data_IF_284716684939
#
_entry.id   IF_284716684939
#
_cell.length_a   1.000
_cell.length_b   1.000
_cell.length_c   1.000
_cell.angle_alpha   90.00
_cell.angle_beta   90.00
_cell.angle_gamma   90.00
#
_symmetry.space_group_name_H-M   'P 1'
#
loop_
_entity.id
_entity.type
_entity.pdbx_description
1 polymer ?
#
# COMPACT_ATOMS: atom_id res chain seq x y z
N UNK A 1 9.25 -3.90 18.75
CA UNK A 1 7.32 -3.55 18.28
C UNK A 1 6.94 -3.82 19.87
N UNK A 2 7.44 -4.00 21.21
CA UNK A 2 6.68 -3.35 22.23
C UNK A 2 7.30 -1.88 22.58
N UNK A 3 8.09 -0.75 21.77
CA UNK A 3 8.64 0.35 22.32
C UNK A 3 9.48 -0.25 23.58
N UNK A 4 10.44 -0.89 23.18
CA UNK A 4 11.33 -0.30 24.83
C UNK A 4 12.87 -0.99 24.06
N UNK A 5 13.38 -0.17 23.29
CA UNK A 5 14.77 -0.72 22.38
C UNK A 5 16.18 -1.01 23.76
N UNK A 6 15.83 -0.11 24.75
CA UNK A 6 17.34 -0.25 25.75
C UNK A 6 17.00 -1.58 26.63
N UNK A 7 15.76 -1.51 26.59
CA UNK A 7 15.69 -2.90 27.06
C UNK A 7 15.97 -4.30 26.15
N UNK A 8 15.32 -4.03 24.78
CA UNK A 8 16.23 -4.87 23.88
C UNK A 8 17.38 -5.19 24.02
N UNK A 9 17.82 -4.04 23.55
CA UNK A 9 19.64 -4.06 23.70
C UNK A 9 19.95 -4.85 25.13
N UNK A 10 20.05 -4.18 25.74
CA UNK A 10 20.25 -5.09 27.15
C UNK A 10 20.00 -6.58 27.30
N UNK A 11 18.95 -6.94 26.72
CA UNK A 11 18.49 -8.61 26.63
C UNK A 11 19.50 -8.94 25.85
N UNK A 12 19.58 -8.49 24.47
CA UNK A 12 20.27 -9.19 23.53
C UNK A 12 21.90 -9.23 24.01
N UNK A 13 22.24 -8.49 24.16
CA UNK A 13 23.46 -8.04 25.22
C UNK A 13 23.79 -9.70 26.25
N UNK A 14 23.11 -9.60 26.54
CA UNK A 14 22.74 -10.58 28.02
C UNK A 14 22.47 -11.81 26.92
N UNK A 15 22.10 -11.74 26.00
CA UNK A 15 21.81 -13.69 25.37
C UNK A 15 22.98 -14.09 24.91
N UNK A 16 24.01 -12.64 23.86
CA UNK A 16 25.34 -12.81 23.92
C UNK A 16 26.02 -13.38 24.97
N UNK A 17 25.99 -12.62 26.04
CA UNK A 17 26.74 -13.18 26.91
C UNK A 17 26.38 -14.60 27.55
N UNK A 18 25.78 -15.46 27.39
CA UNK A 18 24.91 -16.65 28.41
C UNK A 18 25.58 -18.16 26.92
N UNK A 19 25.25 -17.13 25.33
CA UNK A 19 24.98 -18.23 24.62
C UNK A 19 26.53 -18.89 24.27
N UNK A 20 26.12 -20.25 24.58
CA UNK A 20 27.67 -20.82 23.92
C UNK A 20 28.43 -20.54 22.64
N UNK A 21 30.26 -20.42 23.04
CA UNK A 21 30.20 -19.74 22.17
C UNK A 21 30.50 -20.64 20.87
N UNK A 22 30.52 -22.13 20.77
CA UNK A 22 30.04 -23.10 20.15
C UNK A 22 28.98 -23.24 18.89
N UNK A 23 27.80 -22.16 19.46
CA UNK A 23 26.47 -22.33 18.80
C UNK A 23 26.90 -21.32 17.94
N UNK A 24 27.05 -21.36 16.80
CA UNK A 24 27.12 -20.68 16.15
C UNK A 24 25.91 -19.77 15.18
N UNK A 25 25.07 -20.79 15.44
CA UNK A 25 23.37 -20.48 14.63
C UNK A 25 23.07 -19.80 16.17
N UNK A 26 23.11 -19.98 16.81
CA UNK A 26 22.83 -19.08 17.99
C UNK A 26 23.35 -17.91 18.18
N UNK A 27 24.55 -17.70 18.32
CA UNK A 27 25.82 -16.68 18.36
C UNK A 27 25.03 -15.45 16.86
N UNK A 28 24.50 -16.23 15.83
CA UNK A 28 24.61 -15.26 14.49
C UNK A 28 22.54 -14.89 15.06
N UNK A 29 21.88 -15.36 15.62
CA UNK A 29 20.71 -15.18 15.87
C UNK A 29 20.37 -14.08 16.77
N UNK A 30 21.49 -13.92 18.10
CA UNK A 30 21.73 -13.32 19.00
C UNK A 30 22.30 -11.73 18.36
N UNK A 31 23.28 -11.82 17.78
CA UNK A 31 23.64 -10.45 16.62
C UNK A 31 22.72 -9.91 16.26
N UNK A 32 22.41 -10.70 15.37
CA UNK A 32 21.21 -9.90 14.52
C UNK A 32 19.85 -9.65 15.68
N UNK A 33 19.47 -9.91 16.78
CA UNK A 33 18.52 -9.03 17.13
C UNK A 33 19.25 -8.05 17.94
N UNK A 34 20.21 -7.96 18.80
CA UNK A 34 21.58 -6.93 18.74
C UNK A 34 21.24 -5.64 17.93
N UNK A 35 21.59 -6.04 16.55
CA UNK A 35 21.72 -5.31 15.35
C UNK A 35 20.42 -4.76 15.17
N UNK A 36 18.89 -5.39 14.87
CA UNK A 36 17.67 -5.21 15.05
C UNK A 36 17.10 -3.97 16.16
N UNK A 37 18.13 -4.39 17.77
CA UNK A 37 17.57 -3.50 18.34
C UNK A 37 18.16 -1.88 18.78
N UNK A 38 19.62 -1.88 18.03
CA UNK A 38 20.03 -0.85 17.46
C UNK A 38 19.74 -0.23 16.24
N UNK A 39 19.32 -0.66 15.48
CA UNK A 39 18.47 0.12 14.10
C UNK A 39 17.35 0.52 14.87
N UNK A 40 16.34 -0.38 15.73
CA UNK A 40 15.23 0.46 16.15
C UNK A 40 15.41 1.43 17.35
N UNK A 41 16.30 1.72 17.48
CA UNK A 41 16.71 2.72 18.72
C UNK A 41 16.98 4.25 17.99
N UNK A 42 16.90 3.75 16.41
CA UNK A 42 17.94 4.57 15.93
C UNK A 42 19.67 4.92 15.72
N UNK A 43 20.39 4.10 16.39
CA UNK A 43 21.73 3.98 16.19
C UNK A 43 21.97 3.36 15.25
N UNK A 44 21.54 3.49 14.17
CA UNK A 44 21.53 2.57 12.72
C UNK A 44 23.20 2.85 12.34
N UNK A 45 24.17 3.48 12.66
CA UNK A 45 25.55 3.08 12.20
C UNK A 45 25.99 2.05 13.22
N UNK A 46 25.95 1.97 14.48
CA UNK A 46 26.13 0.33 15.05
C UNK A 46 25.28 -0.44 15.20
N UNK A 47 23.83 -0.63 14.57
CA UNK A 47 23.51 -1.60 14.08
C UNK A 47 24.48 -2.02 12.33
N UNK A 48 24.22 -1.07 11.45
CA UNK A 48 25.44 -1.90 10.36
C UNK A 48 26.98 -2.10 10.91
N UNK A 49 27.12 -2.01 11.83
CA UNK A 49 28.48 -2.38 12.63
C UNK A 49 28.32 -3.61 12.74
N UNK A 50 27.31 -3.77 13.68
CA UNK A 50 27.20 -5.03 14.37
C UNK A 50 26.75 -6.44 13.32
N UNK A 51 26.03 -6.18 11.84
CA UNK A 51 25.69 -6.78 11.42
C UNK A 51 26.94 -7.22 10.16
N UNK A 52 27.70 -6.24 10.01
CA UNK A 52 28.67 -6.08 9.26
C UNK A 52 29.99 -7.48 10.24
N UNK A 53 29.66 -7.37 11.22
CA UNK A 53 30.99 -8.35 12.07
C UNK A 53 30.77 -9.76 11.63
N UNK A 54 29.28 -10.16 12.07
CA UNK A 54 28.43 -11.47 12.16
C UNK A 54 28.36 -12.21 10.81
N UNK A 55 28.28 -11.00 9.34
CA UNK A 55 27.41 -11.12 8.41
C UNK A 55 28.32 -12.39 8.14
N UNK A 56 29.56 -12.83 8.05
CA UNK A 56 30.49 -13.84 6.97
C UNK A 56 30.39 -15.14 7.78
N UNK A 57 29.70 -15.29 9.77
CA UNK A 57 29.39 -16.43 10.08
C UNK A 57 27.69 -16.46 9.89
N UNK A 58 27.10 -15.78 9.79
CA UNK A 58 25.43 -15.98 9.28
C UNK A 58 25.57 -16.92 7.95
N UNK A 59 26.77 -16.87 6.77
CA UNK A 59 26.31 -17.17 5.76
C UNK A 59 27.21 -18.27 5.47
N UNK A 60 27.73 -18.84 6.79
CA UNK A 60 28.24 -20.28 6.35
C UNK A 60 27.38 -21.18 6.26
N UNK A 61 27.98 -22.03 5.11
CA UNK A 61 26.72 -22.90 4.45
C UNK A 61 25.59 -23.44 5.36
N UNK A 62 26.23 -24.15 6.73
CA UNK A 62 25.75 -24.82 7.43
C UNK A 62 24.51 -23.94 8.25
N UNK A 63 24.87 -22.93 8.02
CA UNK A 63 23.65 -21.53 8.95
C UNK A 63 22.84 -21.23 7.81
N UNK A 64 23.76 -20.67 6.56
CA UNK A 64 22.83 -19.84 5.68
C UNK A 64 21.33 -20.41 5.35
N UNK A 65 20.87 -21.45 5.03
CA UNK A 65 19.33 -21.53 4.69
C UNK A 65 18.41 -21.77 5.96
N UNK A 66 18.82 -21.59 7.35
CA UNK A 66 18.30 -21.33 8.37
C UNK A 66 17.98 -20.16 9.11
N UNK A 67 19.10 -19.11 8.51
CA UNK A 67 19.13 -17.76 9.08
C UNK A 67 18.28 -16.84 7.67
N UNK A 68 18.42 -17.55 6.59
CA UNK A 68 17.96 -16.30 5.45
C UNK A 68 16.90 -15.64 5.59
N UNK A 69 15.59 -15.90 6.62
CA UNK A 69 14.34 -14.84 6.59
C UNK A 69 14.45 -14.22 7.67
N UNK A 70 15.03 -14.81 8.77
CA UNK A 70 15.81 -13.74 9.87
C UNK A 70 17.15 -13.20 9.23
N UNK A 71 17.77 -12.85 8.55
CA UNK A 71 18.71 -12.09 7.64
C UNK A 71 17.94 -11.31 6.98
N UNK A 72 16.81 -11.61 6.29
CA UNK A 72 15.93 -10.75 5.18
C UNK A 72 15.04 -10.08 6.38
N UNK A 73 14.61 -10.51 7.18
CA UNK A 73 13.61 -9.37 7.98
C UNK A 73 14.49 -8.41 8.59
N UNK A 74 15.77 -8.65 9.21
CA UNK A 74 16.97 -7.82 9.35
C UNK A 74 17.10 -6.40 8.87
N UNK A 75 17.30 -7.08 7.14
CA UNK A 75 18.16 -6.41 6.24
C UNK A 75 16.78 -5.41 5.80
N UNK A 76 15.75 -6.06 5.73
CA UNK A 76 14.47 -4.86 5.60
C UNK A 76 14.23 -4.16 6.35
N UNK A 77 14.03 -4.25 7.86
CA UNK A 77 14.15 -3.07 8.90
C UNK A 77 15.25 -2.20 8.54
N UNK A 78 16.51 -2.55 8.44
CA UNK A 78 17.67 -1.90 8.48
C UNK A 78 17.26 -0.74 7.17
N UNK A 79 16.81 -1.22 5.89
CA UNK A 79 16.67 -0.15 4.86
C UNK A 79 15.79 0.60 5.55
N UNK A 80 14.51 0.45 6.26
CA UNK A 80 13.57 1.15 6.84
C UNK A 80 14.47 2.83 7.67
N UNK A 81 14.89 2.25 8.51
CA UNK A 81 15.92 3.14 9.33
C UNK A 81 17.34 3.67 8.81
N UNK A 82 17.77 3.29 7.42
CA UNK A 82 18.82 4.09 6.87
C UNK A 82 17.86 5.03 6.02
N UNK A 83 16.59 5.01 5.48
CA UNK A 83 16.23 5.76 4.81
C UNK A 83 15.47 6.66 5.25
N UNK A 84 14.79 6.72 6.75
CA UNK A 84 14.24 7.69 7.94
C UNK A 84 15.42 8.00 7.96
N UNK A 85 16.35 7.85 8.27
CA UNK A 85 17.74 8.62 8.62
C UNK A 85 18.27 9.25 7.28
N UNK A 86 17.69 9.88 6.05
CA UNK A 86 18.14 10.32 5.06
C UNK A 86 19.41 9.42 4.03
N UNK A 87 19.19 7.71 4.39
CA UNK A 87 20.63 7.36 3.56
C UNK A 87 19.74 6.17 2.54
N UNK A 88 19.16 7.33 1.95
CA UNK A 88 18.26 6.45 0.79
C UNK A 88 18.59 5.18 -0.29
N UNK A 89 19.83 6.35 -0.59
CA UNK A 89 20.89 5.55 -1.54
C UNK A 89 21.47 4.21 -0.70
N UNK A 90 21.64 4.02 0.15
CA UNK A 90 22.53 3.19 1.34
C UNK A 90 21.78 1.98 1.27
N UNK A 91 20.13 2.23 1.50
CA UNK A 91 18.75 1.55 2.13
C UNK A 91 18.43 0.75 0.43
N UNK A 92 18.59 1.08 -0.53
CA UNK A 92 18.47 0.44 -1.49
C UNK A 92 19.15 -0.48 -2.22
N UNK A 93 20.81 0.05 -2.15
CA UNK A 93 21.70 -0.73 -2.38
C UNK A 93 22.58 -2.18 -1.52
N UNK A 94 21.68 -1.76 -0.39
CA UNK A 94 21.90 -2.49 0.71
C UNK A 94 20.57 -3.94 0.32
N UNK A 95 19.37 -3.51 0.26
CA UNK A 95 18.68 -4.51 -0.35
C UNK A 95 18.81 -5.65 -1.84
N UNK A 96 19.32 -4.53 -2.53
CA UNK A 96 19.58 -4.68 -3.95
C UNK A 96 21.21 -5.89 -3.79
N UNK A 97 21.85 -5.53 -3.19
CA UNK A 97 22.90 -6.41 -2.92
C UNK A 97 22.65 -7.92 -2.22
N UNK A 98 21.60 -7.55 -0.97
CA UNK A 98 21.16 -9.08 -0.18
C UNK A 98 20.53 -10.21 -1.34
N UNK A 99 19.42 -9.39 -1.89
CA UNK A 99 18.55 -10.12 -3.40
C UNK A 99 19.65 -10.79 -3.93
N UNK A 100 20.79 -9.85 -4.38
CA UNK A 100 21.26 -10.53 -5.80
C UNK A 100 21.97 -11.89 -4.75
N UNK A 101 22.73 -11.87 -3.93
CA UNK A 101 22.96 -12.65 -3.14
C UNK A 101 22.40 -14.05 -2.39
N UNK A 102 21.21 -13.57 -2.12
CA UNK A 102 20.35 -14.94 -1.57
C UNK A 102 19.52 -15.72 -2.49
N UNK A 103 19.14 -14.75 -3.96
CA UNK A 103 18.90 -15.31 -5.54
C UNK A 103 19.92 -16.57 -5.76
N UNK A 104 20.96 -15.73 -5.65
CA UNK A 104 22.45 -17.01 -6.17
C UNK A 104 22.04 -18.26 -5.54
N UNK A 105 21.78 -18.00 -4.22
CA UNK A 105 21.77 -19.55 -3.11
C UNK A 105 20.89 -20.27 -3.17
N UNK A 106 19.65 -19.85 -4.28
CA UNK A 106 18.28 -20.37 -4.22
C UNK A 106 17.64 -19.96 -2.88
N UNK A 107 17.81 -18.93 -2.19
CA UNK A 107 16.76 -18.56 -1.39
C UNK A 107 16.01 -17.53 -1.20
N UNK A 108 14.48 -18.19 -1.95
CA UNK A 108 13.90 -18.06 -2.58
C UNK A 108 12.58 -17.12 -1.41
N UNK A 109 12.46 -17.37 -0.70
CA UNK A 109 11.28 -16.94 0.46
C UNK A 109 12.07 -15.93 0.99
N UNK A 110 13.13 -15.60 1.26
CA UNK A 110 14.29 -14.65 1.21
C UNK A 110 14.12 -13.25 0.56
N UNK A 111 14.86 -13.80 -0.73
CA UNK A 111 14.61 -13.15 -1.74
C UNK A 111 13.44 -11.95 -1.92
N UNK A 112 12.24 -13.11 -1.50
CA UNK A 112 10.99 -12.41 -1.83
C UNK A 112 10.55 -11.33 -0.63
N UNK A 113 11.11 -11.43 0.37
CA UNK A 113 10.75 -10.86 2.01
C UNK A 113 11.71 -9.43 1.47
N UNK A 114 12.73 -9.70 0.82
CA UNK A 114 13.36 -8.31 0.42
C UNK A 114 12.72 -7.80 -0.73
N UNK A 115 12.67 -8.26 -1.76
CA UNK A 115 11.81 -7.84 -2.70
C UNK A 115 10.47 -6.81 -2.47
N UNK A 116 9.96 -7.27 -1.63
CA UNK A 116 8.87 -6.46 -0.97
C UNK A 116 9.34 -5.20 -0.40
N UNK A 117 10.37 -5.48 0.56
CA UNK A 117 11.02 -4.40 1.15
C UNK A 117 11.51 -3.62 0.41
N UNK A 118 12.32 -3.74 -0.82
CA UNK A 118 12.57 -2.84 -1.63
C UNK A 118 11.13 -2.03 -2.75
N UNK A 119 10.25 -3.01 -2.90
CA UNK A 119 9.32 -2.22 -3.45
C UNK A 119 8.76 -1.09 -2.72
N UNK A 120 8.47 -1.49 -1.33
CA UNK A 120 8.14 -0.19 -0.36
C UNK A 120 8.98 0.53 0.01
N UNK A 121 9.76 0.69 -0.09
CA UNK A 121 10.99 1.93 0.25
C UNK A 121 10.73 2.79 -1.71
N UNK A 122 10.98 1.79 -2.70
CA UNK A 122 10.52 2.81 -4.26
C UNK A 122 9.33 3.23 -3.92
N UNK A 123 7.92 2.85 -3.43
CA UNK A 123 6.91 3.34 -3.34
C UNK A 123 7.07 4.59 -2.70
N UNK A 124 7.79 4.60 -0.88
CA UNK A 124 7.89 5.79 -0.59
C UNK A 124 8.30 6.67 -1.30
N UNK A 125 9.49 6.92 -2.28
CA UNK A 125 10.24 7.81 -3.30
C UNK A 125 9.57 8.02 -4.11
N UNK A 126 8.02 7.48 -4.09
CA UNK A 126 7.49 7.97 -5.65
C UNK A 126 7.74 7.05 -6.76
N UNK A 127 8.95 6.42 -6.90
CA UNK A 127 9.40 5.71 -8.23
C UNK A 127 8.08 4.45 -8.27
N UNK A 128 7.11 4.67 -8.73
CA UNK A 128 5.77 3.48 -8.85
C UNK A 128 6.48 2.68 -9.75
N UNK A 129 7.16 2.68 -10.87
CA UNK A 129 7.93 1.66 -12.09
C UNK A 129 8.53 0.58 -11.31
N UNK A 130 9.69 1.15 -10.65
CA UNK A 130 10.82 0.65 -9.74
C UNK A 130 9.90 -0.34 -8.61
N UNK A 131 9.40 0.28 -7.88
CA UNK A 131 8.88 -0.46 -7.18
C UNK A 131 7.56 -1.61 -7.70
N UNK A 132 7.33 -1.38 -8.96
CA UNK A 132 6.62 -2.96 -9.38
C UNK A 132 6.79 -3.40 -9.94
N UNK A 133 8.25 -3.20 -10.39
CA UNK A 133 9.21 -4.49 -10.96
C UNK A 133 10.27 -5.35 -9.53
N UNK A 134 10.29 -4.20 -8.88
CA UNK A 134 10.65 -4.76 -7.72
C UNK A 134 9.66 -5.62 -6.59
N UNK A 135 8.54 -5.75 -6.64
CA UNK A 135 7.08 -6.40 -5.86
C UNK A 135 7.23 -8.08 -7.25
N UNK A 136 7.19 -7.61 -8.36
CA UNK A 136 6.60 -8.30 -9.58
C UNK A 136 7.61 -9.68 -9.43
N UNK A 137 9.31 -9.38 -9.27
CA UNK A 137 10.24 -10.11 -9.21
C UNK A 137 10.67 -10.93 -7.89
N UNK A 138 9.73 -10.35 -6.77
CA UNK A 138 9.75 -11.09 -5.82
C UNK A 138 8.46 -12.00 -5.33
N UNK A 139 7.03 -11.41 -5.82
CA UNK A 139 6.24 -12.47 -5.99
C UNK A 139 6.16 -13.66 -7.25
N UNK A 140 6.93 -13.92 -7.59
CA UNK A 140 6.43 -14.41 -8.61
C UNK A 140 7.45 -16.21 -7.93
N UNK A 141 7.84 -15.75 -6.64
CA UNK A 141 8.30 -17.32 -6.03
C UNK A 141 7.20 -17.68 -4.95
N UNK A 142 6.32 -16.54 -4.66
CA UNK A 142 4.95 -16.92 -4.15
C UNK A 142 3.71 -16.51 -4.89
N UNK A 143 3.01 -16.52 -5.90
CA UNK A 143 2.22 -16.06 -6.69
C UNK A 143 0.94 -16.64 -5.79
N UNK A 144 0.94 -17.21 -4.80
CA UNK A 144 -0.90 -17.55 -4.32
C UNK A 144 -0.43 -16.93 -2.93
N UNK A 145 0.07 -16.58 -2.78
CA UNK A 145 -0.02 -15.06 -1.70
C UNK A 145 -0.21 -16.09 -0.13
N UNK A 146 0.38 -17.59 -0.13
CA UNK A 146 0.99 -18.52 0.80
C UNK A 146 1.49 -17.97 2.26
N UNK A 147 2.54 -17.19 1.77
CA UNK A 147 3.42 -16.59 3.00
C UNK A 147 2.63 -14.83 3.46
N UNK A 148 2.64 -14.80 4.68
CA UNK A 148 2.60 -13.39 4.94
C UNK A 148 3.58 -12.32 4.33
N UNK A 149 5.14 -12.69 4.09
CA UNK A 149 5.95 -11.82 3.14
C UNK A 149 5.14 -11.61 1.48
N UNK A 150 4.48 -12.16 0.96
CA UNK A 150 3.80 -12.83 -0.23
C UNK A 150 2.32 -11.91 0.08
N UNK A 151 1.97 -12.00 0.96
CA UNK A 151 0.56 -11.46 1.57
C UNK A 151 1.15 -9.92 1.37
N UNK A 152 1.92 -9.21 2.11
CA UNK A 152 2.18 -7.84 2.41
C UNK A 152 2.99 -7.10 0.79
N UNK A 153 3.56 -8.25 0.31
CA UNK A 153 4.05 -7.86 -1.02
C UNK A 153 3.08 -7.62 -2.46
N UNK A 154 2.01 -8.89 -2.34
CA UNK A 154 0.73 -8.44 -3.16
C UNK A 154 -0.50 -7.15 -2.45
N UNK A 155 -0.39 -7.18 -1.49
CA UNK A 155 -0.69 -6.06 -0.98
C UNK A 155 -0.08 -4.23 -1.01
N UNK A 156 1.32 -4.45 -1.08
CA UNK A 156 1.98 -3.62 -1.67
C UNK A 156 1.55 -3.50 -3.04
N UNK A 157 2.01 -4.26 -3.83
CA UNK A 157 1.66 -3.90 -5.61
C UNK A 157 0.03 -3.44 -5.53
N UNK A 158 -1.08 -3.80 -4.79
CA UNK A 158 -2.49 -2.85 -4.90
C UNK A 158 -1.70 -1.45 -4.39
N UNK A 159 -1.34 -0.98 -3.71
CA UNK A 159 -0.87 0.52 -3.23
C UNK A 159 -0.24 1.13 -4.45
N UNK A 160 0.62 -0.11 -5.51
CA UNK A 160 1.39 0.74 -6.47
C UNK A 160 0.66 1.30 -7.80
N UNK A 161 -0.55 -0.07 -7.64
CA UNK A 161 -1.34 -0.02 -8.69
C UNK A 161 -2.25 1.07 -8.67
N UNK A 162 -2.88 1.61 -7.68
CA UNK A 162 -4.02 2.39 -6.98
C UNK A 162 -2.96 4.00 -7.62
N UNK A 163 -1.71 3.92 -6.72
CA UNK A 163 -0.84 5.10 -7.30
C UNK A 163 -0.49 5.18 -9.14
N UNK A 164 -0.85 4.17 -9.56
CA UNK A 164 -0.31 4.42 -11.19
C UNK A 164 -1.74 4.41 -11.81
N UNK A 165 -3.00 4.71 -10.85
CA UNK A 165 -4.28 5.00 -11.79
C UNK A 165 -4.78 3.50 -12.36
N UNK A 166 -4.22 2.37 -12.20
CA UNK A 166 -4.36 1.17 -12.67
C UNK A 166 -5.64 0.70 -12.00
N UNK A 167 -6.75 0.65 -11.29
CA UNK A 167 -7.82 0.41 -10.72
C UNK A 167 -8.01 -1.11 -10.77
N UNK A 168 -8.66 -1.14 -12.04
CA UNK A 168 -8.84 -2.51 -12.20
C UNK A 168 -7.59 -3.78 -12.00
N UNK A 169 -6.50 -3.54 -12.19
CA UNK A 169 -5.39 -4.42 -12.23
C UNK A 169 -5.06 -4.39 -10.67
N UNK A 170 -5.72 -3.33 -9.65
CA UNK A 170 -5.50 -3.21 -7.88
C UNK A 170 -6.71 -4.09 -8.23
N UNK A 171 -8.05 -4.37 -7.94
CA UNK A 171 -9.12 -5.21 -7.78
C UNK A 171 -8.95 -6.76 -8.26
N UNK A 172 -8.17 -6.86 -9.05
CA UNK A 172 -7.84 -7.97 -9.48
C UNK A 172 -7.26 -8.98 -8.65
N UNK A 173 -5.68 -8.25 -8.26
CA UNK A 173 -5.23 -8.16 -6.73
C UNK A 173 -6.15 -8.70 -5.62
N UNK A 174 -7.05 -7.97 -5.32
CA UNK A 174 -8.02 -8.23 -4.12
C UNK A 174 -8.84 -9.38 -4.55
N UNK A 175 -9.33 -9.38 -5.63
CA UNK A 175 -10.25 -10.53 -5.88
C UNK A 175 -8.93 -11.82 -5.94
N UNK A 176 -8.26 -12.17 -5.87
CA UNK A 176 -7.18 -13.18 -5.90
C UNK A 176 -6.68 -13.40 -4.29
N UNK A 177 -6.59 -12.21 -4.03
CA UNK A 177 -5.91 -12.04 -2.16
C UNK A 177 -7.68 -12.66 -1.34
N UNK A 178 -8.69 -12.16 -1.51
CA UNK A 178 -9.76 -12.60 -1.18
C UNK A 178 -10.25 -13.95 -1.28
N UNK A 179 -9.23 -14.66 -2.42
CA UNK A 179 -10.05 -16.32 -2.69
C UNK A 179 -8.39 -17.06 -2.00
N UNK A 180 -7.77 -16.64 -1.55
CA UNK A 180 -6.30 -17.20 -1.34
C UNK A 180 -6.13 -17.38 0.45
N UNK A 181 -6.74 -16.28 1.08
CA UNK A 181 -6.84 -16.13 2.27
C UNK A 181 -8.26 -16.71 3.13
N UNK A 182 -8.99 -17.62 1.97
CA UNK A 182 -10.56 -17.92 3.07
C UNK A 182 -10.00 -18.83 3.87
N UNK A 183 -10.22 -18.67 4.89
CA UNK A 183 -9.88 -19.70 6.41
C UNK A 183 -8.60 -19.64 6.69
N UNK A 184 -7.68 -18.87 6.49
CA UNK A 184 -6.56 -18.19 7.07
C UNK A 184 -6.74 -17.54 8.73
N UNK A 185 -6.00 -17.09 9.46
CA UNK A 185 -6.25 -16.22 10.45
C UNK A 185 -6.71 -14.80 10.57
N UNK A 186 -7.30 -14.64 11.21
CA UNK A 186 -8.62 -13.36 11.33
C UNK A 186 -7.73 -11.78 11.24
N UNK A 187 -6.67 -12.38 11.51
CA UNK A 187 -5.74 -10.78 11.47
C UNK A 187 -5.37 -10.77 9.54
N UNK A 188 -5.01 -11.44 8.82
CA UNK A 188 -4.87 -12.07 7.78
C UNK A 188 -6.30 -11.21 6.88
N UNK A 189 -6.82 -11.94 7.21
CA UNK A 189 -8.36 -11.97 6.34
C UNK A 189 -8.49 -10.19 6.83
N UNK A 190 -8.74 -9.69 7.94
CA UNK A 190 -8.84 -7.87 8.21
C UNK A 190 -7.71 -7.32 7.36
N UNK A 191 -6.13 -7.35 7.00
CA UNK A 191 -6.04 -6.82 5.99
C UNK A 191 -6.45 -6.76 4.42
N UNK A 192 -6.81 -7.75 3.95
CA UNK A 192 -7.45 -8.00 2.78
C UNK A 192 -8.86 -7.37 2.96
N UNK A 193 -9.88 -7.73 3.38
CA UNK A 193 -10.74 -6.98 3.92
C UNK A 193 -11.11 -5.28 4.05
N UNK A 194 -9.86 -5.03 4.81
CA UNK A 194 -9.29 -3.13 5.37
C UNK A 194 -9.38 -2.53 4.11
N UNK A 195 -8.32 -3.53 2.83
CA UNK A 195 -7.30 -2.76 1.66
C UNK A 195 -8.49 -2.73 0.48
N UNK A 196 -9.54 -3.80 0.73
CA UNK A 196 -10.56 -3.98 -0.31
C UNK A 196 -12.37 -3.23 -0.06
N UNK A 197 -12.00 -2.22 1.37
CA UNK A 197 -12.80 -1.18 1.58
C UNK A 197 -12.34 -0.64 1.16
N UNK A 198 -10.83 0.07 1.16
CA UNK A 198 -10.42 1.59 0.52
C UNK A 198 -10.11 1.76 -0.97
N UNK A 199 -10.27 0.63 -1.66
CA UNK A 199 -10.47 0.62 -2.89
C UNK A 199 -11.75 0.80 -3.01
N UNK A 200 -12.59 0.30 -2.69
CA UNK A 200 -14.49 0.63 -2.59
C UNK A 200 -14.32 2.37 -2.43
N UNK A 201 -13.44 2.96 -1.77
CA UNK A 201 -14.00 4.44 -1.00
C UNK A 201 -13.60 5.29 -2.57
N UNK A 202 -12.00 4.48 -2.88
CA UNK A 202 -11.33 5.18 -4.12
C UNK A 202 -12.39 5.18 -5.20
N UNK A 203 -13.12 4.58 -5.67
CA UNK A 203 -14.27 4.13 -6.76
C UNK A 203 -15.63 4.78 -6.03
N UNK A 204 -15.54 5.54 -5.17
CA UNK A 204 -16.78 6.14 -4.92
C UNK A 204 -17.70 5.11 -4.56
N UNK A 205 -18.06 3.91 -4.21
CA UNK A 205 -18.44 2.66 -3.63
C UNK A 205 -18.84 2.34 -2.25
N UNK A 206 -19.12 3.48 -1.66
CA UNK A 206 -19.43 3.95 -0.18
C UNK A 206 -20.19 2.69 0.25
N UNK A 207 -21.22 2.70 -0.21
CA UNK A 207 -21.76 1.53 0.98
C UNK A 207 -21.39 -0.23 0.50
N UNK A 208 -20.47 -0.29 -0.75
CA UNK A 208 -19.59 -1.21 -0.63
C UNK A 208 -18.57 -1.65 0.64
N UNK A 209 -17.90 -0.36 0.82
CA UNK A 209 -17.10 -0.73 1.45
C UNK A 209 -17.25 -0.19 3.18
N UNK A 210 -18.80 0.15 3.48
CA UNK A 210 -19.48 0.07 4.59
C UNK A 210 -19.99 -0.92 5.26
N UNK A 211 -19.98 -2.04 3.91
CA UNK A 211 -20.51 -3.25 4.18
C UNK A 211 -19.26 -4.04 4.38
N UNK A 212 -18.20 -4.06 4.06
CA UNK A 212 -16.89 -4.44 4.36
C UNK A 212 -16.46 -4.56 5.89
N UNK A 213 -16.51 -2.94 5.79
CA UNK A 213 -16.00 -2.45 7.53
C UNK A 213 -16.61 -2.69 8.18
N UNK A 214 -18.05 -3.11 8.38
CA UNK A 214 -19.06 -3.63 8.97
C UNK A 214 -18.79 -5.13 9.27
N UNK A 215 -18.12 -6.16 8.86
CA UNK A 215 -17.88 -7.10 9.08
C UNK A 215 -16.74 -6.98 10.13
N UNK A 216 -16.06 -6.12 10.60
CA UNK A 216 -14.77 -5.87 11.06
C UNK A 216 -15.05 -4.93 12.04
N UNK A 217 -16.58 -5.10 12.89
CA UNK A 217 -17.25 -4.39 13.32
C UNK A 217 -17.38 -2.36 13.48
N UNK A 218 -16.74 -2.09 12.55
CA UNK A 218 -16.56 -0.82 12.30
C UNK A 218 -17.99 0.07 11.82
N UNK A 219 -19.10 -0.40 12.47
CA UNK A 219 -20.45 0.61 12.51
C UNK A 219 -20.76 1.34 13.51
N UNK A 220 -21.60 1.90 13.17
CA UNK A 220 -22.43 3.14 14.04
C UNK A 220 -21.27 3.87 14.42
N UNK A 221 -21.22 4.35 15.92
CA UNK A 221 -20.67 5.39 16.77
C UNK A 221 -19.76 5.13 17.00
N UNK A 222 -18.48 6.46 16.33
CA UNK A 222 -17.06 6.37 16.66
C UNK A 222 -16.55 6.29 18.21
N UNK A 223 -17.19 6.62 18.91
CA UNK A 223 -16.97 6.07 20.27
C UNK A 223 -17.08 5.03 21.04
N UNK A 224 -18.38 4.35 20.55
CA UNK A 224 -18.28 2.67 20.81
C UNK A 224 -17.36 1.77 20.07
N UNK A 225 -16.95 2.33 19.13
CA UNK A 225 -15.97 1.59 18.27
C UNK A 225 -14.27 1.66 18.60
N UNK A 226 -14.24 3.12 19.01
CA UNK A 226 -12.99 3.26 19.74
C UNK A 226 -12.82 2.94 21.39
N UNK A 227 -13.97 2.46 21.80
CA UNK A 227 -13.67 1.84 23.07
C UNK A 227 -13.07 0.57 22.87
N UNK A 228 -12.78 -0.12 21.71
CA UNK A 228 -13.14 -1.68 21.42
C UNK A 228 -11.27 -1.53 20.48
N UNK A 229 -10.36 -0.57 20.71
CA UNK A 229 -9.09 -0.73 20.47
C UNK A 229 -7.94 0.00 21.42
N UNK A 230 -7.15 -0.42 21.78
CA UNK A 230 -5.97 0.39 22.53
C UNK A 230 -5.22 0.89 21.57
N UNK A 231 -4.59 2.25 22.30
CA UNK A 231 -3.51 3.14 21.64
C UNK A 231 -2.52 2.28 21.01
N UNK A 232 -2.06 1.10 21.43
CA UNK A 232 -1.10 0.11 21.09
C UNK A 232 -1.09 -0.36 19.48
N UNK A 233 -2.97 -0.97 19.78
CA UNK A 233 -3.08 -1.47 18.31
C UNK A 233 -3.16 -0.41 16.95
N UNK A 234 -4.06 0.80 17.62
CA UNK A 234 -3.80 1.77 16.67
C UNK A 234 -2.68 2.52 16.24
N UNK A 235 -1.41 1.89 16.99
CA UNK A 235 -0.26 2.36 16.52
C UNK A 235 0.48 1.14 15.49
N UNK A 236 -0.25 0.12 15.86
CA UNK A 236 0.57 -0.91 15.04
C UNK A 236 -0.07 -1.58 13.72
N UNK A 237 -0.67 -2.60 14.26
CA UNK A 237 -1.72 -3.24 13.11
C UNK A 237 -3.49 -2.90 12.45
N UNK A 238 -3.61 -2.06 13.50
CA UNK A 238 -4.98 -1.25 13.30
C UNK A 238 -4.91 -0.15 12.53
N UNK A 239 -3.78 0.44 12.71
CA UNK A 239 -3.56 1.83 11.84
C UNK A 239 -3.98 2.06 10.70
N UNK A 240 -4.11 1.13 9.37
CA UNK A 240 -4.75 1.31 8.64
C UNK A 240 -6.35 0.89 8.60
N UNK A 241 -6.73 0.21 9.23
CA UNK A 241 -8.45 -0.29 9.18
C UNK A 241 -9.00 0.97 10.19
N UNK A 242 -8.05 1.66 11.10
CA UNK A 242 -9.11 2.86 11.64
C UNK A 242 -8.75 4.23 10.70
N UNK A 243 -7.69 4.21 9.82
CA UNK A 243 -7.74 5.36 8.84
C UNK A 243 -8.49 5.15 7.58
N UNK A 244 -8.74 3.98 7.34
CA UNK A 244 -9.96 3.55 6.25
C UNK A 244 -10.97 3.83 6.87
N UNK A 245 -11.40 3.29 8.07
CA UNK A 245 -12.90 3.79 8.94
C UNK A 245 -13.10 5.34 8.67
N UNK A 246 -11.90 6.31 9.04
CA UNK A 246 -12.05 7.75 8.91
C UNK A 246 -12.80 8.38 7.67
N UNK A 247 -11.79 7.30 6.63
CA UNK A 247 -12.32 7.63 5.70
C UNK A 247 -13.92 7.62 4.99
N UNK A 248 -14.22 6.05 5.21
CA UNK A 248 -15.62 5.78 5.11
C UNK A 248 -16.93 7.19 6.35
N UNK A 249 -16.45 7.36 7.42
CA UNK A 249 -17.13 8.52 8.05
C UNK A 249 -17.00 9.55 7.00
N UNK A 250 -15.96 10.40 6.13
CA UNK A 250 -15.67 11.66 5.45
C UNK A 250 -16.70 11.41 4.42
N UNK A 251 -16.55 9.99 3.69
CA UNK A 251 -17.78 9.94 2.31
C UNK A 251 -19.20 9.60 3.00
N UNK A 252 -19.51 9.50 4.38
CA UNK A 252 -20.53 9.72 4.67
C UNK A 252 -20.95 11.13 5.18
N UNK A 253 -20.35 12.30 5.36
CA UNK A 253 -20.42 13.24 6.07
C UNK A 253 -20.44 13.19 7.28
N UNK A 254 -20.34 12.29 7.98
CA UNK A 254 -20.10 12.49 9.65
C UNK A 254 -18.51 12.61 10.44
N UNK A 255 -18.09 14.09 9.66
CA UNK A 255 -16.94 14.81 10.10
C UNK A 255 -16.89 14.69 11.30
N UNK A 256 -17.56 15.10 12.53
CA UNK A 256 -16.85 15.00 14.29
C UNK A 256 -16.67 13.32 14.19
N UNK A 257 -17.17 12.64 13.86
CA UNK A 257 -17.05 11.12 13.98
C UNK A 257 -15.83 10.98 13.29
N UNK A 258 -15.62 11.66 12.19
CA UNK A 258 -14.36 11.18 11.29
C UNK A 258 -13.07 11.86 12.25
N UNK A 259 -13.17 12.92 13.16
CA UNK A 259 -12.46 13.90 13.38
C UNK A 259 -11.80 12.84 14.77
N UNK A 260 -12.71 12.45 15.69
CA UNK A 260 -12.38 11.85 16.82
C UNK A 260 -11.58 10.56 16.33
N UNK A 261 -11.46 9.69 15.71
CA UNK A 261 -11.10 8.43 15.04
C UNK A 261 -9.71 8.83 15.15
N UNK A 262 -9.20 9.72 14.09
CA UNK A 262 -8.02 10.64 13.68
C UNK A 262 -7.03 11.43 14.35
N UNK A 263 -7.76 11.83 15.84
CA UNK A 263 -7.15 12.42 16.63
C UNK A 263 -6.44 11.79 17.79
N UNK A 264 -7.19 10.07 17.71
CA UNK A 264 -6.82 9.18 18.32
C UNK A 264 -5.87 8.94 17.85
N UNK A 265 -5.62 8.19 16.79
CA UNK A 265 -4.83 7.57 15.78
C UNK A 265 -3.65 8.35 15.74
N UNK A 266 -3.62 9.86 15.59
CA UNK A 266 -2.29 10.83 15.85
C UNK A 266 -1.82 10.60 17.22
N UNK A 267 -2.87 10.91 18.47
CA UNK A 267 -2.38 10.88 19.71
C UNK A 267 -1.72 9.06 19.69
N UNK A 268 -1.97 7.76 19.74
CA UNK A 268 -1.93 7.09 19.66
C UNK A 268 -0.44 6.82 19.03
N UNK A 269 -0.19 7.35 17.81
CA UNK A 269 1.34 7.47 16.98
C UNK A 269 2.19 8.26 17.66
N UNK A 270 1.88 9.33 18.00
CA UNK A 270 2.88 10.48 18.76
C UNK A 270 3.30 10.01 19.61
N UNK A 271 2.44 8.98 20.50
CA UNK A 271 3.37 8.35 22.05
C UNK A 271 4.12 7.20 22.03
N UNK A 272 4.29 6.86 20.31
CA UNK A 272 5.88 5.92 20.22
C UNK A 272 6.41 6.71 18.88
N UNK A 273 6.42 8.33 18.64
CA UNK A 273 6.91 9.06 18.01
C UNK A 273 7.24 8.08 16.14
N UNK A 274 5.59 7.91 15.54
CA UNK A 274 5.40 7.82 14.72
C UNK A 274 4.95 8.89 13.49
N UNK A 275 6.09 9.59 13.47
CA UNK A 275 5.86 10.95 12.88
C UNK A 275 5.28 10.81 11.49
N UNK A 276 5.08 9.40 10.61
CA UNK A 276 4.78 9.18 8.86
C UNK A 276 3.04 9.14 9.57
N UNK A 277 2.56 8.24 10.38
CA UNK A 277 1.21 8.27 10.76
C UNK A 277 0.56 9.61 11.38
N UNK A 278 1.39 9.99 11.99
CA UNK A 278 0.67 11.56 12.75
C UNK A 278 0.58 12.32 11.66
N UNK A 279 1.54 12.61 10.19
CA UNK A 279 1.41 13.19 9.30
C UNK A 279 0.07 13.10 8.84
N UNK A 280 0.07 11.61 8.22
CA UNK A 280 -1.15 11.15 7.34
C UNK A 280 -2.12 11.26 7.91
N UNK A 281 -2.13 11.44 9.40
CA UNK A 281 -4.41 11.31 10.73
C UNK A 281 -3.90 13.16 10.09
N UNK A 282 -2.77 14.04 10.39
CA UNK A 282 -2.69 15.48 10.36
C UNK A 282 -3.58 15.99 9.12
N UNK A 283 -2.72 15.46 7.74
CA UNK A 283 -3.33 15.88 6.23
C UNK A 283 -5.09 15.23 6.59
N UNK A 284 -5.39 14.14 6.88
CA UNK A 284 -6.99 13.52 6.66
C UNK A 284 -7.74 14.88 7.35
N UNK A 285 -7.06 14.95 8.80
CA UNK A 285 -8.19 15.92 9.96
C UNK A 285 -8.46 17.59 8.99
N UNK A 286 -7.48 17.80 8.42
CA UNK A 286 -7.20 19.16 7.55
C UNK A 286 -7.96 19.15 6.14
N UNK A 287 -7.97 17.90 6.06
CA UNK A 287 -9.28 17.64 4.63
C UNK A 287 -10.36 17.26 5.15
N UNK A 288 -11.17 16.72 6.52
CA UNK A 288 -12.37 17.30 6.93
C UNK A 288 -12.41 18.48 7.02
N UNK A 289 -11.65 19.34 7.99
CA UNK A 289 -12.16 20.63 7.91
C UNK A 289 -12.38 21.27 6.88
N UNK A 290 -11.14 20.95 5.49
CA UNK A 290 -11.57 21.83 4.09
C UNK A 290 -12.93 21.27 3.82
N UNK A 291 -13.57 20.21 3.71
CA UNK A 291 -14.93 19.82 3.28
C UNK A 291 -15.84 20.33 4.22
N UNK A 292 -15.77 20.08 5.29
CA UNK A 292 -16.51 20.86 6.13
C UNK A 292 -17.02 22.53 5.98
N UNK A 293 -16.16 23.24 5.41
CA UNK A 293 -16.14 25.08 5.05
C UNK A 293 -15.33 25.15 5.99
N UNK A 294 -15.02 24.76 7.28
CA UNK A 294 -13.50 25.70 7.90
C UNK A 294 -12.32 25.92 7.53
N UNK A 295 -11.97 26.29 6.61
CA UNK A 295 -10.29 26.78 5.46
C UNK A 295 -9.45 27.03 6.67
N UNK A 296 -10.27 27.81 7.58
CA UNK A 296 -9.40 28.15 8.60
C UNK A 296 -8.59 27.29 9.61
N UNK A 297 -9.46 26.47 10.33
CA UNK A 297 -8.82 24.99 10.87
C UNK A 297 -8.03 24.29 9.82
N UNK A 298 -8.56 23.65 8.37
CA UNK A 298 -7.64 23.26 7.57
C UNK A 298 -6.02 24.10 7.47
N UNK A 299 -6.08 25.25 7.56
CA UNK A 299 -4.48 25.77 7.39
C UNK A 299 -3.92 26.11 8.45
N UNK A 300 -4.57 26.22 9.56
CA UNK A 300 -3.74 25.78 10.90
C UNK A 300 -3.02 24.84 11.16
N UNK A 301 -3.69 23.43 10.78
CA UNK A 301 -3.20 22.05 10.72
C UNK A 301 -1.93 21.76 9.47
N UNK A 302 -2.65 22.93 8.39
CA UNK A 302 -1.03 22.65 6.90
C UNK A 302 -0.59 23.38 7.01
N UNK A 303 -0.16 24.52 7.72
CA UNK A 303 0.67 25.19 8.24
C UNK A 303 2.06 24.63 8.40
N UNK A 304 2.40 24.52 9.91
CA UNK A 304 3.02 23.96 10.28
C UNK A 304 3.43 22.07 9.95
N UNK A 305 2.71 21.10 9.16
CA UNK A 305 3.19 20.34 8.27
C UNK A 305 3.62 20.29 7.55
N UNK A 306 3.54 21.16 6.44
CA UNK A 306 4.10 21.99 5.13
C UNK A 306 5.27 22.55 5.65
N UNK A 307 5.82 23.03 6.99
CA UNK A 307 6.94 23.30 7.22
C UNK A 307 7.63 22.37 7.58
N UNK A 308 7.20 20.95 8.41
CA UNK A 308 7.93 19.70 8.65
C UNK A 308 8.39 19.19 7.76
N UNK A 309 7.53 19.03 6.54
CA UNK A 309 7.47 18.34 5.44
C UNK A 309 8.57 18.52 4.32
N UNK A 310 8.92 19.77 4.22
CA UNK A 310 9.89 21.18 3.33
C UNK A 310 11.12 20.50 3.98
N UNK A 311 11.10 20.49 5.26
CA UNK A 311 12.64 19.99 5.59
C UNK A 311 13.30 18.61 5.90
N UNK A 312 12.33 17.76 5.18
CA UNK A 312 12.24 16.49 5.00
C UNK A 312 13.73 16.18 3.67
N UNK A 313 14.37 14.92 3.78
CA UNK A 313 14.84 14.71 2.98
C UNK A 313 14.69 13.70 1.68
N UNK A 314 13.33 12.78 2.31
CA UNK A 314 12.61 11.90 1.85
C UNK A 314 11.48 12.72 0.88
N UNK A 315 11.28 11.87 -0.46
CA UNK A 315 9.65 12.30 -0.61
C UNK A 315 8.34 12.54 0.03
N UNK A 316 8.19 13.61 0.51
CA UNK A 316 6.93 14.13 1.07
C UNK A 316 5.38 13.25 0.28
N UNK A 317 5.84 13.04 -1.09
CA UNK A 317 4.30 13.30 -1.61
C UNK A 317 3.04 12.52 -1.38
N UNK A 318 4.21 11.00 -0.36
CA UNK A 318 3.10 9.78 -0.09
C UNK A 318 2.36 10.15 1.40
N UNK A 319 2.66 10.90 1.94
CA UNK A 319 2.12 12.03 2.94
C UNK A 319 0.36 12.03 2.48
N UNK A 320 0.45 12.87 1.73
CA UNK A 320 -0.88 13.83 0.73
C UNK A 320 -1.36 12.56 -0.33
N UNK A 321 -0.87 12.45 -0.99
CA UNK A 321 -1.07 11.50 -2.19
C UNK A 321 -2.87 10.93 -1.76
N UNK A 322 -2.48 10.42 -0.45
CA UNK A 322 -3.48 9.54 -0.17
C UNK A 322 -4.70 9.56 -0.47
N UNK A 323 -4.56 11.52 0.16
CA UNK A 323 -6.07 12.02 0.58
C UNK A 323 -6.64 12.32 -0.83
N UNK A 324 -5.96 12.24 -1.80
CA UNK A 324 -6.90 12.52 -3.45
C UNK A 324 -7.48 13.64 -3.71
N UNK A 325 -8.44 14.28 -4.67
CA UNK A 325 -8.82 15.27 -5.05
C UNK A 325 -8.84 16.38 -3.75
N UNK A 326 -9.47 16.35 -2.50
CA UNK A 326 -9.42 17.16 -1.25
C UNK A 326 -8.18 17.08 -1.09
N UNK A 327 -7.50 16.17 -0.96
CA UNK A 327 -5.72 16.31 -0.40
C UNK A 327 -5.30 17.61 -1.92
N UNK A 328 -5.51 17.60 -3.08
CA UNK A 328 -5.12 18.22 -3.97
C UNK A 328 -5.54 20.17 -3.70
N UNK A 329 -7.05 19.82 -3.77
CA UNK A 329 -7.23 21.11 -3.34
C UNK A 329 -7.04 21.84 -2.56
N UNK A 330 -6.80 21.09 -0.97
CA UNK A 330 -6.21 21.64 0.17
C UNK A 330 -5.06 21.89 0.16
N UNK A 331 -4.02 21.34 -0.29
CA UNK A 331 -2.81 22.30 -1.21
C UNK A 331 -2.93 23.22 -2.13
N UNK A 332 -3.31 23.26 -3.05
CA UNK A 332 -4.06 24.43 -4.19
C UNK A 332 -4.59 26.04 -3.26
N UNK A 333 -5.37 25.27 -1.72
CA UNK A 333 -6.02 26.26 -1.21
C UNK A 333 -4.45 26.54 -0.51
N UNK A 334 -3.64 26.27 -0.08
CA UNK A 334 -1.96 26.49 0.42
C UNK A 334 -1.80 27.48 0.20
N UNK A 335 -0.86 26.61 -1.22
CA UNK A 335 -0.38 27.97 -2.58
C UNK A 335 -1.18 29.10 -2.36
N UNK A 336 -2.67 29.50 -2.79
CA UNK A 336 -2.88 31.20 -2.69
C UNK A 336 -2.84 31.53 -1.75
N UNK A 337 -2.70 31.33 -0.22
CA UNK A 337 -2.24 32.24 0.72
C UNK A 337 -1.13 31.65 1.07
N UNK A 338 0.20 31.13 0.10
CA UNK A 338 1.61 31.45 0.08
C UNK A 338 2.21 30.60 1.19
N UNK A 339 1.55 29.46 1.68
CA UNK A 339 2.63 28.33 2.38
C UNK A 339 3.49 27.95 1.50
N UNK A 340 4.62 27.74 1.83
CA UNK A 340 5.88 27.14 1.29
C UNK A 340 5.58 26.71 0.23
N UNK A 341 5.61 28.01 -1.12
CA UNK A 341 5.08 27.73 -2.24
C UNK A 341 5.74 26.85 -2.68
N UNK A 342 7.18 26.76 -3.03
CA UNK A 342 7.73 26.27 -3.79
C UNK A 342 7.82 24.58 -3.52
N UNK A 343 7.70 24.33 -2.06
CA UNK A 343 7.17 22.95 -1.29
C UNK A 343 6.06 22.51 -1.88
N UNK A 344 4.81 23.02 -1.75
CA UNK A 344 3.41 22.96 -2.27
C UNK A 344 3.47 23.23 -4.00
N UNK A 345 4.63 23.66 -4.55
CA UNK A 345 4.17 23.22 -6.15
C UNK A 345 4.98 21.94 -6.02
N UNK A 346 6.13 21.65 -5.82
CA UNK A 346 6.72 20.05 -5.61
C UNK A 346 5.77 19.28 -5.23
N UNK A 347 4.75 19.02 -4.33
CA UNK A 347 3.76 18.48 -4.27
C UNK A 347 2.59 18.05 -4.70
N UNK A 348 1.88 19.41 -5.31
CA UNK A 348 0.87 19.44 -6.83
C UNK A 348 1.23 18.69 -7.51
N UNK A 349 2.74 18.45 -8.92
CA UNK A 349 3.53 17.51 -9.51
C UNK A 349 3.60 16.51 -9.18
N UNK A 350 3.33 16.14 -8.54
CA UNK A 350 3.15 14.33 -7.83
C UNK A 350 2.17 14.24 -7.65
N UNK A 351 0.95 14.64 -7.95
CA UNK A 351 -0.31 14.04 -8.57
C UNK A 351 -0.44 13.70 -9.85
N UNK A 352 -1.29 12.45 -9.84
CA UNK A 352 -1.22 12.09 -11.20
C UNK A 352 -2.49 13.30 -12.14
N UNK A 353 -2.08 13.58 -13.11
CA UNK A 353 -2.66 14.62 -14.61
C UNK A 353 -4.30 13.67 -13.91
N UNK A 354 -5.00 15.16 -13.86
CA UNK A 354 -6.34 15.03 -13.74
C UNK A 354 -7.15 13.93 -15.23
N UNK A 355 -7.46 12.79 -14.80
CA UNK A 355 -8.02 12.18 -16.07
C UNK A 355 -8.64 13.03 -16.98
N UNK A 356 -8.31 13.05 -18.39
CA UNK A 356 -9.19 13.50 -18.58
C UNK A 356 -10.60 12.76 -19.17
N UNK A 357 -11.32 13.91 -18.84
CA UNK A 357 -13.00 13.36 -18.23
C UNK A 357 -13.19 12.01 -19.67
N UNK A 358 -13.04 10.86 -19.06
CA UNK A 358 -13.97 10.03 -20.14
C UNK A 358 -15.03 10.41 -20.46
N UNK A 359 -15.57 11.30 -21.12
CA UNK A 359 -17.18 11.65 -21.53
C UNK A 359 -17.99 10.06 -21.25
N UNK A 360 -18.73 10.41 -19.94
CA UNK A 360 -19.96 9.31 -19.49
C UNK A 360 -20.32 9.13 -20.93
N UNK A 361 -20.54 7.67 -21.51
CA UNK A 361 -21.26 7.07 -22.45
C UNK A 361 -22.52 7.12 -21.96
N UNK A 362 -23.43 8.29 -22.59
CA UNK A 362 -24.76 8.07 -23.03
C UNK A 362 -25.44 6.83 -23.68
N UNK A 363 -25.02 5.99 -22.97
CA UNK A 363 -25.77 4.79 -22.85
C UNK A 363 -26.87 3.97 -21.79
N UNK A 364 -28.00 3.99 -22.09
CA UNK A 364 -28.97 3.75 -21.35
C UNK A 364 -29.09 2.77 -20.68
N UNK A 365 -28.07 1.64 -21.10
CA UNK A 365 -28.00 0.40 -20.61
C UNK A 365 -25.71 0.36 -20.38
N UNK A 366 -24.87 0.39 -19.10
CA UNK A 366 -23.81 0.18 -19.69
C UNK A 366 -23.39 -1.45 -20.12
N UNK A 367 -22.44 -1.33 -20.58
CA UNK A 367 -22.00 -2.78 -21.56
C UNK A 367 -21.25 -3.56 -19.92
N UNK A 368 -21.67 -4.47 -19.59
CA UNK A 368 -20.85 -5.60 -18.72
C UNK A 368 -19.07 -5.91 -19.23
N UNK A 369 -18.29 -5.83 -18.09
CA UNK A 369 -16.48 -6.53 -18.51
C UNK A 369 -17.01 -7.34 -19.52
N UNK A 370 -17.96 -8.42 -19.49
CA UNK A 370 -18.15 -9.55 -20.98
C UNK A 370 -18.23 -9.32 -22.21
N UNK A 371 -18.97 -7.84 -21.82
CA UNK A 371 -19.77 -7.77 -23.51
C UNK A 371 -18.06 -6.22 -24.00
N UNK A 372 -17.46 -5.76 -22.90
CA UNK A 372 -16.35 -5.40 -23.43
C UNK A 372 -15.32 -6.06 -24.13
N UNK A 373 -15.14 -6.75 -23.09
CA UNK A 373 -14.08 -8.15 -24.08
C UNK A 373 -14.32 -8.52 -25.03
N UNK A 374 -15.62 -9.02 -25.35
CA UNK A 374 -16.08 -9.51 -26.77
C UNK A 374 -16.04 -8.34 -27.54
N UNK A 375 -16.29 -7.15 -27.26
CA UNK A 375 -16.56 -5.44 -28.57
C UNK A 375 -14.88 -5.51 -28.55
N UNK A 376 -14.02 -5.33 -27.96
CA UNK A 376 -12.51 -5.22 -27.95
C UNK A 376 -11.59 -6.06 -28.83
N UNK A 377 -12.41 -7.52 -28.94
CA UNK A 377 -12.12 -8.64 -29.51
C UNK A 377 -12.87 -8.53 -31.18
N UNK A 378 -13.79 -7.77 -30.78
CA UNK A 378 -14.52 -7.34 -32.52
C UNK A 378 -13.82 -6.47 -32.79
N UNK A 379 -12.99 -5.07 -32.45
CA UNK A 379 -12.39 -4.07 -32.61
C UNK A 379 -11.19 -4.64 -33.72
N UNK A 380 -10.49 -5.77 -33.56
CA UNK A 380 -9.28 -6.02 -33.84
C UNK A 380 -9.61 -7.10 -34.75
N UNK A 381 -11.33 -7.33 -34.95
CA UNK A 381 -11.28 -8.22 -36.51
C UNK A 381 -11.60 -9.45 -36.00
N UNK A 382 -11.31 -10.40 -35.03
CA UNK A 382 -11.36 -11.91 -34.57
C UNK A 382 -13.18 -12.05 -34.74
N UNK A 383 -13.21 -12.87 -35.74
CA UNK A 383 -14.57 -13.62 -35.91
C UNK A 383 -15.05 -13.90 -34.80
N UNK A 384 -16.70 -14.70 -34.61
CA UNK A 384 -17.07 -15.00 -33.32
C UNK A 384 -16.83 -16.19 -33.10
N UNK A 385 -16.20 -17.20 -33.44
CA UNK A 385 -15.81 -18.38 -32.81
C UNK A 385 -14.06 -17.64 -32.91
N UNK A 386 -13.28 -17.59 -33.29
CA UNK A 386 -12.12 -17.00 -32.82
C UNK A 386 -12.47 -16.68 -30.92
N UNK A 387 -12.88 -15.13 -31.33
CA UNK A 387 -13.50 -14.55 -30.12
C UNK A 387 -13.80 -16.28 -29.10
N UNK A 388 -14.92 -16.92 -29.16
CA UNK A 388 -14.99 -17.91 -28.62
C UNK A 388 -13.82 -18.71 -27.72
N UNK A 389 -13.34 -19.20 -28.72
CA UNK A 389 -12.10 -19.92 -28.31
C UNK A 389 -11.05 -18.54 -27.47
N UNK A 390 -10.97 -18.27 -28.02
CA UNK A 390 -10.15 -16.84 -27.15
C UNK A 390 -10.23 -16.44 -25.70
N UNK A 391 -11.99 -17.01 -25.46
CA UNK A 391 -12.60 -16.42 -24.53
C UNK A 391 -13.18 -17.70 -23.69
N UNK A 392 -12.86 -18.96 -24.18
CA UNK A 392 -13.26 -20.11 -23.39
C UNK A 392 -14.34 -20.05 -23.54
N UNK A 393 -15.35 -19.93 -24.46
CA UNK A 393 -17.07 -19.81 -24.09
C UNK A 393 -17.56 -20.07 -25.44
N UNK A 394 -18.78 -20.58 -25.17
CA UNK A 394 -19.32 -21.40 -26.66
C UNK A 394 -19.91 -20.28 -27.80
N UNK A 395 -20.23 -20.20 -28.87
CA UNK A 395 -20.41 -19.37 -30.26
C UNK A 395 -21.90 -18.94 -30.10
N UNK A 396 -22.59 -20.08 -29.28
CA UNK A 396 -24.14 -19.52 -28.82
C UNK A 396 -24.11 -17.99 -27.64
N UNK A 397 -22.98 -18.39 -26.87
CA UNK A 397 -22.60 -17.27 -25.86
C UNK A 397 -22.53 -15.94 -26.80
N UNK A 398 -21.21 -16.42 -27.51
CA UNK A 398 -20.71 -15.17 -28.04
C UNK A 398 -22.09 -14.48 -28.92
N UNK A 399 -23.03 -15.13 -28.98
CA UNK A 399 -23.69 -14.84 -30.26
C UNK A 399 -24.95 -13.72 -29.47
N UNK A 400 -25.15 -14.57 -27.81
CA UNK A 400 -25.88 -13.21 -26.93
C UNK A 400 -25.02 -12.26 -26.62
N UNK A 401 -23.77 -12.36 -26.13
CA UNK A 401 -22.96 -11.30 -25.63
C UNK A 401 -23.01 -9.96 -26.78
N UNK A 402 -23.21 -10.23 -28.41
CA UNK A 402 -23.49 -9.88 -29.93
C UNK A 402 -24.16 -8.75 -29.60
N UNK A 403 -25.23 -9.98 -28.90
CA UNK A 403 -27.03 -9.44 -29.83
C UNK A 403 -27.16 -8.25 -28.67
N UNK A 404 -26.77 -8.46 -27.22
CA UNK A 404 -26.56 -7.37 -25.97
C UNK A 404 -26.15 -6.33 -26.60
N UNK A 405 -24.54 -6.39 -26.86
CA UNK A 405 -23.59 -5.04 -26.79
C UNK A 405 -24.13 -4.40 -28.30
N UNK A 406 -25.27 -5.08 -29.37
CA UNK A 406 -25.84 -4.07 -30.34
C UNK A 406 -27.26 -3.30 -30.15
N UNK A 407 -27.78 -3.96 -28.87
CA UNK A 407 -28.80 -3.18 -28.05
C UNK A 407 -28.94 -2.15 -27.20
N UNK A 408 -27.59 -2.87 -26.49
CA UNK A 408 -26.92 -1.36 -25.86
C UNK A 408 -26.57 -0.29 -26.59
N UNK A 409 -25.68 -0.13 -27.15
CA UNK A 409 -25.24 0.70 -28.37
C UNK A 409 -25.97 1.14 -29.18
N UNK A 410 -27.43 0.96 -29.58
CA UNK A 410 -28.51 0.93 -30.35
C UNK A 410 -27.98 1.00 -32.03
N UNK A 411 -27.06 -0.28 -32.08
CA UNK A 411 -26.92 -0.16 -33.55
C UNK A 411 -27.00 -1.94 -34.13
N UNK A 412 -27.02 -2.19 -35.67
CA UNK A 412 -27.28 -3.68 -36.37
C UNK A 412 -26.38 -4.33 -36.55
N UNK A 413 -25.30 -3.80 -36.27
CA UNK A 413 -24.16 -4.47 -36.92
C UNK A 413 -23.10 -4.25 -36.05
N UNK A 414 -21.72 -5.19 -36.27
CA UNK A 414 -20.32 -5.19 -35.96
C UNK A 414 -19.47 -4.19 -36.31
N UNK A 415 -19.42 -3.90 -37.62
CA UNK A 415 -19.08 -2.38 -37.87
C UNK A 415 -19.34 -1.18 -36.72
N UNK A 416 -20.51 -0.89 -37.20
CA UNK A 416 -21.43 0.28 -36.10
C UNK A 416 -21.07 -0.01 -34.95
N UNK A 417 -20.89 -1.17 -34.30
CA UNK A 417 -20.65 -1.28 -32.71
C UNK A 417 -19.62 -0.36 -32.62
N UNK A 418 -18.44 -1.30 -33.40
CA UNK A 418 -16.72 -0.87 -32.95
C UNK A 418 -16.57 0.56 -33.12
N UNK A 419 -17.45 0.85 -34.19
CA UNK A 419 -17.56 2.68 -34.13
C UNK A 419 -18.42 3.29 -33.62
N UNK A 420 -19.21 3.31 -33.23
CA UNK A 420 -19.89 3.92 -32.04
C UNK A 420 -19.40 3.71 -30.64
N UNK A 421 -18.76 2.60 -30.34
CA UNK A 421 -17.91 2.65 -29.10
C UNK A 421 -16.67 3.20 -29.39
N UNK A 422 -16.16 3.67 -30.03
CA UNK A 422 -15.15 4.34 -30.34
C UNK A 422 -15.66 5.85 -30.36
N UNK A 423 -16.57 6.23 -30.61
CA UNK A 423 -17.35 7.49 -30.67
C UNK A 423 -17.77 8.05 -29.32
N UNK A 424 -17.99 7.06 -28.41
CA UNK A 424 -18.43 6.82 -27.10
C UNK A 424 -17.23 6.54 -26.12
N UNK A 425 -15.88 6.84 -26.69
CA UNK A 425 -14.67 6.48 -25.81
C UNK A 425 -14.83 5.34 -25.28
N UNK A 426 -15.58 3.81 -25.59
CA UNK A 426 -15.41 2.23 -24.94
C UNK A 426 -14.25 1.68 -25.31
N UNK A 427 -13.62 2.25 -26.65
CA UNK A 427 -12.77 1.35 -27.23
C UNK A 427 -11.85 2.03 -27.68
#
# INVERSE_FOLDING_TARGET
MYGHPAEAIRLAKLALENAPAVDSFLQCCNHLFLAGAYAHSGRVDEAVQEYRAIQPACRDRNNLAGLALLEADYLHDLAIYLHAAGKATQAKALLEQAIRELSAEKLQPAALYLHVGLGKLLFNENDLDGSERALEAGLRFDPLALSVGALDGWLALWRVKIGKGERDAARDILKKLERSTRGCDEKVVHMVIVTAALQDLLENNVESAAQRLKQLGLIGNADEVLNHVSDSELSSWRNNEFYTYARLLIAQQKFEDSLKVLRRLEGAARAVHMDYLVSRAQVMQAVVHFLSGDVAQAMQIMAPLLERTSRMDSNAARIYLPAGEAGKSLLQEAARRGLHPEHVSCLLAEFPPEPVPVKKTDLPEALTEREIDVLRLMAVGLKNQEIGARLYISLNTIRYHTTNIFGKLGVDNRTAAVARSRELGIL
#
